data_IF_272647029612
#
_entry.id   IF_272647029612
#
_cell.length_a   1.000
_cell.length_b   1.000
_cell.length_c   1.000
_cell.angle_alpha   90.00
_cell.angle_beta   90.00
_cell.angle_gamma   90.00
#
_symmetry.space_group_name_H-M   'P 1'
#
loop_
_entity.id
_entity.type
_entity.pdbx_description
1 polymer ?
#
# COMPACT_ATOMS: atom_id res chain seq x y z
N UNK A 1 -19.46 -27.38 -8.55
CA UNK A 1 -18.80 -26.86 -9.53
C UNK A 1 -18.21 -26.14 -9.19
N UNK A 2 -16.89 -26.08 -9.60
CA UNK A 2 -15.51 -25.28 -8.99
C UNK A 2 -16.23 -23.95 -9.64
N UNK A 3 -16.31 -23.17 -8.68
CA UNK A 3 -16.62 -21.86 -8.90
C UNK A 3 -15.03 -21.26 -9.47
N UNK A 4 -14.84 -21.14 -11.03
CA UNK A 4 -14.11 -20.41 -11.52
C UNK A 4 -13.51 -18.82 -11.00
N UNK A 5 -12.42 -18.66 -10.13
CA UNK A 5 -12.64 -16.92 -9.69
C UNK A 5 -12.60 -16.23 -11.09
N UNK A 6 -13.65 -15.52 -11.14
CA UNK A 6 -13.75 -14.10 -12.15
C UNK A 6 -12.75 -13.83 -12.66
N UNK A 7 -11.73 -14.37 -13.64
CA UNK A 7 -10.86 -13.50 -14.33
C UNK A 7 -10.47 -12.16 -14.43
N UNK A 8 -11.79 -11.58 -14.66
CA UNK A 8 -11.51 -9.92 -15.04
C UNK A 8 -11.81 -9.43 -13.31
N UNK A 9 -11.96 -9.82 -12.50
CA UNK A 9 -11.73 -9.46 -10.99
C UNK A 9 -10.53 -9.81 -10.38
N UNK A 10 -9.85 -10.97 -11.07
CA UNK A 10 -8.07 -11.24 -10.40
C UNK A 10 -7.16 -10.33 -11.21
N UNK A 11 -7.68 -9.96 -12.38
CA UNK A 11 -6.25 -9.55 -13.43
C UNK A 11 -6.59 -8.08 -12.68
N UNK A 12 -7.84 -7.40 -12.25
CA UNK A 12 -7.76 -6.41 -11.68
C UNK A 12 -7.12 -6.22 -10.41
N UNK A 13 -7.89 -7.13 -9.69
CA UNK A 13 -6.47 -6.76 -7.99
C UNK A 13 -5.21 -7.29 -8.73
N UNK A 14 -4.68 -8.00 -9.35
CA UNK A 14 -3.29 -7.98 -9.56
C UNK A 14 -2.54 -6.78 -10.19
N UNK A 15 -3.62 -6.75 -11.20
CA UNK A 15 -2.86 -4.53 -11.46
C UNK A 15 -2.91 -4.31 -10.71
N UNK A 16 -3.67 -3.55 -9.63
CA UNK A 16 -4.09 -2.89 -8.38
C UNK A 16 -2.70 -2.90 -7.83
N UNK A 17 -3.00 -4.14 -7.83
CA UNK A 17 -1.21 -5.07 -6.49
C UNK A 17 -0.01 -4.63 -6.90
N UNK A 18 0.03 -4.60 -8.29
CA UNK A 18 1.14 -4.45 -9.21
C UNK A 18 1.30 -2.79 -9.16
N UNK A 19 0.36 -1.95 -9.26
CA UNK A 19 0.64 -0.49 -9.43
C UNK A 19 0.72 -0.14 -8.24
N UNK A 20 0.50 -0.79 -7.42
CA UNK A 20 0.78 -0.44 -5.36
C UNK A 20 2.31 -0.76 -5.40
N UNK A 21 2.97 -1.48 -5.34
CA UNK A 21 4.06 -2.02 -6.07
C UNK A 21 4.97 -1.09 -6.21
N UNK A 22 4.54 -0.49 -7.33
CA UNK A 22 5.28 0.03 -8.37
C UNK A 22 5.16 2.20 -7.98
N UNK A 23 4.27 1.90 -7.63
CA UNK A 23 4.06 3.03 -6.48
C UNK A 23 4.89 3.30 -5.86
N UNK A 24 4.95 2.43 -4.83
CA UNK A 24 6.05 1.47 -3.61
C UNK A 24 7.02 2.24 -4.17
N UNK A 25 7.70 1.59 -5.24
CA UNK A 25 9.32 1.35 -5.60
C UNK A 25 9.78 3.10 -5.81
N UNK A 26 8.75 3.58 -6.91
CA UNK A 26 9.08 4.68 -7.17
C UNK A 26 8.82 5.63 -5.60
N UNK A 27 8.28 5.44 -4.85
CA UNK A 27 8.60 6.53 -3.56
C UNK A 27 9.97 6.18 -2.86
N UNK A 28 10.35 4.60 -2.91
CA UNK A 28 11.34 4.20 -2.36
C UNK A 28 13.10 5.21 -2.85
N UNK A 29 12.46 5.21 -4.32
CA UNK A 29 13.58 6.36 -5.16
C UNK A 29 13.75 7.78 -4.86
N UNK A 30 12.96 8.35 -3.93
CA UNK A 30 12.77 9.61 -3.86
C UNK A 30 12.26 10.35 -2.44
N UNK A 31 13.51 10.60 -1.60
CA UNK A 31 13.75 11.12 -0.35
C UNK A 31 12.52 11.65 0.14
N UNK A 32 11.30 11.81 1.14
CA UNK A 32 10.42 11.88 0.93
C UNK A 32 10.41 12.46 2.63
N UNK A 33 10.50 13.92 2.61
CA UNK A 33 9.94 14.49 4.21
C UNK A 33 9.70 14.14 5.18
N UNK A 34 10.00 14.36 6.28
CA UNK A 34 8.91 13.35 7.39
C UNK A 34 7.78 13.63 7.36
N UNK A 35 7.37 15.45 7.53
CA UNK A 35 6.21 16.00 7.43
C UNK A 35 5.41 15.11 6.42
N UNK A 36 6.13 15.07 4.92
CA UNK A 36 4.79 14.51 3.99
C UNK A 36 4.57 12.77 4.38
N UNK A 37 5.14 12.45 4.68
CA UNK A 37 5.49 10.68 5.27
C UNK A 37 4.32 10.38 6.35
N UNK A 38 4.07 11.51 7.47
CA UNK A 38 3.43 11.29 7.89
C UNK A 38 2.11 11.43 8.22
N UNK A 39 1.85 12.52 6.78
CA UNK A 39 0.52 12.77 6.13
C UNK A 39 0.34 11.58 5.30
N UNK A 40 1.38 11.16 4.56
CA UNK A 40 0.72 9.85 3.52
C UNK A 40 0.15 8.62 4.61
N UNK A 41 1.29 8.44 5.37
CA UNK A 41 0.70 7.65 6.96
C UNK A 41 -0.51 7.94 7.00
N UNK A 42 -0.94 8.63 7.26
CA UNK A 42 -2.40 9.72 8.13
C UNK A 42 -3.67 8.82 6.72
N UNK A 43 -3.38 9.54 5.74
CA UNK A 43 -4.14 9.17 4.55
C UNK A 43 -4.55 8.23 4.89
N UNK A 44 -3.35 7.17 4.60
CA UNK A 44 -3.34 5.52 3.72
C UNK A 44 -4.18 4.80 5.71
N UNK A 45 -3.97 5.12 7.06
CA UNK A 45 -4.88 4.62 7.53
C UNK A 45 -6.46 5.32 8.18
N UNK A 46 -6.81 6.25 7.46
CA UNK A 46 -7.95 6.92 6.40
C UNK A 46 -8.64 6.32 5.36
N UNK A 47 -7.59 5.82 4.42
CA UNK A 47 -8.62 5.43 3.69
C UNK A 47 -8.79 3.81 3.72
N UNK A 48 -7.85 3.30 4.70
CA UNK A 48 -8.06 1.71 4.84
C UNK A 48 -9.17 1.54 5.59
N UNK A 49 -9.33 2.74 6.57
CA UNK A 49 -10.96 2.84 7.62
C UNK A 49 -11.93 2.71 6.55
N UNK A 50 -12.08 3.79 5.86
CA UNK A 50 -13.10 3.97 4.83
C UNK A 50 -13.41 2.60 3.99
N UNK A 51 -12.30 1.94 3.39
CA UNK A 51 -12.65 0.80 2.74
C UNK A 51 -12.78 -0.41 3.27
N UNK A 52 -12.77 -0.70 4.62
CA UNK A 52 -12.82 -1.46 5.67
C UNK A 52 -14.49 -1.21 5.75
N UNK A 53 -14.84 0.01 6.61
CA UNK A 53 -16.33 0.55 6.61
C UNK A 53 -17.28 0.10 4.96
N UNK A 54 -16.97 -0.33 3.68
CA UNK A 54 -17.32 0.07 2.93
C UNK A 54 -17.35 -1.61 2.78
N UNK A 55 -17.16 -2.51 3.37
CA UNK A 55 -16.66 -3.92 3.06
C UNK A 55 -15.54 -4.38 2.06
N UNK A 56 -14.70 -3.43 1.53
CA UNK A 56 -13.73 -4.09 0.89
C UNK A 56 -12.46 -4.43 1.62
N UNK A 57 -12.40 -5.27 2.40
CA UNK A 57 -11.45 -5.64 3.87
C UNK A 57 -10.17 -6.13 2.57
N UNK A 58 -10.49 -6.74 1.90
CA UNK A 58 -9.00 -7.19 1.09
C UNK A 58 -8.21 -5.95 0.11
N UNK A 59 -9.30 -5.33 -0.12
CA UNK A 59 -8.27 -3.88 -0.59
C UNK A 59 -7.96 -2.76 0.58
N UNK A 60 -8.56 -3.12 1.82
CA UNK A 60 -7.93 -2.42 2.63
C UNK A 60 -6.59 -2.86 3.65
N UNK A 61 -6.55 -3.78 3.09
CA UNK A 61 -5.02 -4.89 4.00
C UNK A 61 -4.15 -4.46 2.79
N UNK A 62 -4.76 -4.25 1.49
CA UNK A 62 -3.21 -3.28 0.74
C UNK A 62 -2.82 -2.15 0.62
N UNK A 63 -3.98 -0.96 0.38
CA UNK A 63 -3.77 0.45 1.61
C UNK A 63 -2.59 0.18 2.70
N UNK A 64 -2.91 -0.72 3.81
CA UNK A 64 -2.00 -0.60 4.91
C UNK A 64 -0.70 -1.18 4.30
N UNK A 65 -0.48 -2.36 4.25
CA UNK A 65 0.85 -2.89 3.35
C UNK A 65 1.64 -1.37 2.64
N UNK A 66 1.18 -0.67 1.88
CA UNK A 66 1.59 0.35 1.38
C UNK A 66 2.19 1.37 2.46
N UNK A 67 1.63 1.68 3.59
CA UNK A 67 1.92 2.48 4.47
C UNK A 67 3.29 1.91 5.61
N UNK A 68 2.38 -0.03 5.84
CA UNK A 68 3.74 -0.06 6.33
C UNK A 68 5.50 -0.11 5.62
N UNK A 69 5.16 -0.36 3.89
CA UNK A 69 6.51 -0.74 3.37
C UNK A 69 7.60 0.90 3.17
N UNK A 70 6.73 1.77 3.51
CA UNK A 70 7.03 3.45 3.50
C UNK A 70 7.78 3.43 4.95
N UNK A 71 7.32 2.79 5.79
CA UNK A 71 7.71 2.51 7.43
C UNK A 71 9.28 1.66 7.14
N UNK A 72 8.49 0.62 6.59
CA UNK A 72 9.92 -0.69 6.39
C UNK A 72 11.25 0.37 5.79
N UNK A 73 10.80 1.02 4.54
CA UNK A 73 12.05 1.96 3.96
C UNK A 73 12.88 2.86 4.84
N UNK A 74 12.36 3.63 5.47
CA UNK A 74 12.32 4.96 6.57
C UNK A 74 13.48 3.73 7.98
N UNK A 75 13.30 3.07 8.27
CA UNK A 75 13.20 1.93 9.45
C UNK A 75 15.05 1.18 8.58
N UNK A 76 14.86 1.16 7.20
CA UNK A 76 16.11 0.46 6.86
C UNK A 76 17.20 1.72 6.25
N UNK A 77 16.48 2.77 6.00
CA UNK A 77 17.84 3.91 5.34
C UNK A 77 18.50 3.80 6.64
N UNK A 78 17.26 3.78 7.75
CA UNK A 78 18.04 4.55 9.19
C UNK A 78 19.18 3.36 10.01
N UNK A 79 19.12 2.12 9.43
CA UNK A 79 19.79 1.20 10.27
C UNK A 79 20.97 1.32 9.22
N UNK A 80 20.88 1.45 7.80
CA UNK A 80 22.10 1.46 6.80
C UNK A 80 23.11 2.68 6.71
N UNK A 81 22.24 3.93 6.99
CA UNK A 81 23.34 4.89 6.79
C UNK A 81 23.64 5.12 8.38
N UNK A 82 23.99 4.37 9.46
CA UNK A 82 24.54 4.61 10.23
C UNK A 82 25.70 3.91 10.08
#
# INVERSE_FOLDING_TARGET
MPLLPDLGAAALYALVVFLAALGLLVVFIEAIRPGRMLALLAADVALAALLIWATEVGVAFLVLAAGFALLGNQAFERLTTR
#
